data_IF_416812437120
#
_entry.id   IF_416812437120
#
_cell.length_a   1.000
_cell.length_b   1.000
_cell.length_c   1.000
_cell.angle_alpha   90.00
_cell.angle_beta   90.00
_cell.angle_gamma   90.00
#
_symmetry.space_group_name_H-M   'P 1'
#
loop_
_entity.id
_entity.type
_entity.pdbx_description
1 polymer ?
#
# COMPACT_ATOMS: atom_id res chain seq x y z
N UNK A 1 70.64 20.41 8.06
CA UNK A 1 69.43 20.62 7.33
C UNK A 1 68.70 19.68 6.74
N UNK A 2 68.29 18.85 7.00
CA UNK A 2 67.03 17.93 6.58
C UNK A 2 65.83 18.35 7.25
N UNK A 3 64.78 18.80 7.16
CA UNK A 3 63.61 18.58 7.63
C UNK A 3 62.41 17.25 6.94
N UNK A 4 62.28 16.29 7.71
CA UNK A 4 61.23 15.59 7.18
C UNK A 4 60.29 15.63 7.44
N UNK A 5 59.33 15.77 5.89
CA UNK A 5 57.69 15.96 6.06
C UNK A 5 57.07 14.96 7.06
N UNK A 6 55.94 15.73 7.66
CA UNK A 6 54.56 14.80 8.44
C UNK A 6 53.44 15.72 7.98
N UNK A 7 53.02 14.62 6.64
CA UNK A 7 51.63 14.72 6.44
C UNK A 7 51.18 13.71 6.74
N UNK A 8 50.13 14.14 8.07
CA UNK A 8 48.88 13.95 8.43
C UNK A 8 48.04 13.15 7.65
N UNK A 9 47.97 12.18 7.41
CA UNK A 9 46.70 11.30 6.41
C UNK A 9 45.66 11.57 7.49
N UNK A 10 44.86 12.41 7.38
CA UNK A 10 43.10 12.54 7.68
C UNK A 10 42.50 11.73 6.65
N UNK A 11 42.34 10.25 6.56
CA UNK A 11 40.83 9.73 6.02
C UNK A 11 40.72 8.22 6.83
N UNK A 12 40.62 8.20 7.92
CA UNK A 12 39.76 6.98 8.23
C UNK A 12 38.08 7.32 8.31
N UNK A 13 37.60 6.61 7.07
CA UNK A 13 36.21 6.45 7.35
C UNK A 13 36.14 5.35 8.37
N UNK A 14 35.33 5.91 9.27
CA UNK A 14 34.74 4.91 10.60
C UNK A 14 33.62 3.71 9.88
N UNK A 15 34.57 3.20 9.56
CA UNK A 15 33.60 1.64 9.34
C UNK A 15 33.07 0.98 10.44
N UNK A 16 31.95 1.39 10.52
CA UNK A 16 31.18 1.05 11.58
C UNK A 16 30.84 -0.58 11.28
N UNK A 17 31.87 -1.33 11.96
CA UNK A 17 31.58 -2.79 12.16
C UNK A 17 30.31 -3.25 12.71
N UNK A 18 28.71 -3.90 11.60
CA UNK A 18 27.67 -4.29 11.81
C UNK A 18 27.67 -5.40 11.47
N UNK A 19 27.08 -6.30 12.24
CA UNK A 19 26.36 -7.59 12.62
C UNK A 19 25.13 -7.64 11.64
N UNK A 20 25.24 -6.34 11.51
CA UNK A 20 23.18 -6.52 10.52
C UNK A 20 23.94 -6.52 9.30
N UNK A 21 23.58 -6.75 8.05
CA UNK A 21 24.15 -6.51 7.09
C UNK A 21 23.53 -5.18 6.33
N UNK A 22 24.10 -4.53 5.29
CA UNK A 22 24.00 -2.92 4.92
C UNK A 22 22.96 -3.56 4.05
N UNK A 23 22.58 -4.46 3.36
CA UNK A 23 21.74 -4.83 2.79
C UNK A 23 19.83 -5.09 3.50
N UNK A 24 20.45 -5.47 4.82
CA UNK A 24 18.84 -6.05 5.46
C UNK A 24 17.62 -4.64 6.19
N UNK A 25 18.04 -3.66 5.71
CA UNK A 25 17.03 -2.86 6.02
C UNK A 25 16.45 -2.16 4.67
N UNK A 26 17.58 -2.15 3.55
CA UNK A 26 17.20 -1.83 2.20
C UNK A 26 16.27 -2.65 1.05
N UNK A 27 16.40 -3.70 1.43
CA UNK A 27 15.72 -4.70 0.05
C UNK A 27 14.25 -4.89 0.56
N UNK A 28 13.11 -4.81 -0.48
CA UNK A 28 12.05 -5.72 -0.46
C UNK A 28 12.10 -7.01 -0.03
N UNK A 29 11.45 -7.34 0.68
CA UNK A 29 10.78 -8.98 0.45
C UNK A 29 9.30 -9.20 0.66
N UNK A 30 8.70 -10.41 0.25
CA UNK A 30 7.47 -10.71 0.26
C UNK A 30 7.59 -11.29 1.87
N UNK A 31 6.48 -11.33 1.88
CA UNK A 31 5.71 -11.72 3.60
C UNK A 31 5.06 -12.99 2.95
N UNK A 32 4.98 -14.00 4.37
CA UNK A 32 3.90 -14.89 4.25
C UNK A 32 3.05 -15.24 4.96
N UNK A 33 2.10 -16.27 4.71
CA UNK A 33 1.14 -15.93 5.86
C UNK A 33 1.59 -16.65 7.58
N UNK A 34 2.38 -16.41 7.68
CA UNK A 34 3.28 -16.48 8.84
C UNK A 34 3.15 -15.70 9.86
N UNK A 35 4.09 -13.96 8.68
CA UNK A 35 3.68 -12.81 9.27
C UNK A 35 2.74 -12.14 9.87
N UNK A 36 1.68 -12.79 9.48
CA UNK A 36 0.04 -11.75 9.88
C UNK A 36 -0.01 -11.23 11.74
N UNK A 37 0.89 -11.46 12.08
CA UNK A 37 0.76 -10.90 13.25
C UNK A 37 1.78 -9.71 13.39
N UNK A 38 2.62 -10.18 13.17
CA UNK A 38 3.87 -8.71 12.90
C UNK A 38 3.28 -7.65 11.78
N UNK A 39 3.15 -7.88 10.56
CA UNK A 39 2.86 -6.86 9.53
C UNK A 39 1.50 -6.64 9.61
N UNK A 40 0.65 -7.57 10.56
CA UNK A 40 -1.13 -6.50 10.90
C UNK A 40 -0.73 -6.07 11.85
N UNK A 41 0.30 -5.91 12.75
CA UNK A 41 0.85 -5.14 14.03
C UNK A 41 0.99 -3.62 13.35
N UNK A 42 2.11 -3.73 12.44
CA UNK A 42 2.81 -2.83 11.63
C UNK A 42 2.03 -1.92 10.88
N UNK A 43 1.00 -2.51 10.13
CA UNK A 43 -0.02 -1.46 9.17
C UNK A 43 -0.87 -0.96 10.47
N UNK A 44 -1.31 -1.82 11.97
CA UNK A 44 -2.10 -1.01 12.79
C UNK A 44 -1.27 0.11 13.20
N UNK A 45 -0.21 0.30 13.47
CA UNK A 45 0.57 1.43 13.80
C UNK A 45 0.48 2.35 12.62
N UNK A 46 1.11 1.85 11.33
CA UNK A 46 0.54 3.41 10.05
C UNK A 46 -0.25 3.81 10.02
N UNK A 47 -1.70 2.41 10.28
CA UNK A 47 -2.68 3.94 10.01
C UNK A 47 -3.61 4.06 11.89
N UNK A 48 -3.01 4.25 12.57
CA UNK A 48 -3.68 4.23 13.61
C UNK A 48 -3.93 5.86 13.90
N UNK A 49 -4.18 6.03 12.79
CA UNK A 49 -4.63 8.15 12.88
C UNK A 49 -5.10 8.12 11.29
N UNK A 50 -5.32 6.95 10.58
CA UNK A 50 -5.58 7.34 9.56
C UNK A 50 -7.79 7.50 9.32
N UNK A 51 -7.90 8.24 8.62
CA UNK A 51 -9.31 8.80 8.62
C UNK A 51 -10.48 7.91 8.69
N UNK A 52 -10.08 7.05 7.17
CA UNK A 52 -10.77 5.98 6.76
C UNK A 52 -10.98 4.76 7.97
N UNK A 53 -9.45 4.58 8.55
CA UNK A 53 -9.60 3.36 9.45
C UNK A 53 -10.38 3.91 11.02
N UNK A 54 -10.43 5.20 10.94
CA UNK A 54 -10.97 5.95 12.62
C UNK A 54 -12.78 5.43 11.57
N UNK A 55 -13.37 6.19 10.86
CA UNK A 55 -14.69 5.88 9.83
C UNK A 55 -15.08 4.30 10.43
N UNK A 56 -14.39 3.85 9.69
CA UNK A 56 -14.77 2.52 9.52
C UNK A 56 -14.80 1.59 11.02
N UNK A 57 -14.06 1.93 12.00
CA UNK A 57 -14.17 1.51 13.48
C UNK A 57 -15.31 1.95 13.90
N UNK A 58 -16.22 2.85 13.29
CA UNK A 58 -17.29 3.43 14.14
C UNK A 58 -16.47 4.49 15.36
N UNK A 59 -15.73 4.79 15.60
CA UNK A 59 -14.90 5.28 16.81
C UNK A 59 -16.38 6.69 17.36
N UNK A 60 -16.69 7.00 16.70
CA UNK A 60 -17.70 7.83 17.12
C UNK A 60 -19.12 7.43 17.81
N UNK A 61 -19.77 6.07 17.77
CA UNK A 61 -20.30 5.31 17.72
C UNK A 61 -19.91 4.06 19.28
N UNK A 62 -18.38 4.04 18.94
CA UNK A 62 -17.54 3.44 19.89
C UNK A 62 -16.90 4.48 21.08
N UNK A 63 -17.64 5.49 21.05
CA UNK A 63 -17.19 6.61 22.25
C UNK A 63 -16.97 6.15 23.60
N UNK A 64 -17.63 5.30 24.29
CA UNK A 64 -17.69 4.56 25.73
C UNK A 64 -16.44 3.62 25.39
N UNK A 65 -15.78 2.96 24.35
CA UNK A 65 -14.65 2.31 24.27
C UNK A 65 -13.65 2.47 24.98
N UNK A 66 -13.13 1.94 25.65
CA UNK A 66 -11.39 2.39 26.03
C UNK A 66 -10.27 2.37 24.51
N UNK A 67 -8.94 3.33 24.80
CA UNK A 67 -8.35 3.13 23.62
C UNK A 67 -7.50 1.98 23.73
N UNK A 68 -7.81 1.06 24.24
CA UNK A 68 -6.77 -0.02 24.75
C UNK A 68 -8.15 -0.67 23.85
N UNK A 69 -9.17 -0.94 23.68
CA UNK A 69 -10.26 -1.69 23.23
C UNK A 69 -10.14 -1.36 21.95
N UNK A 70 -10.31 0.05 21.28
CA UNK A 70 -10.17 0.23 20.50
C UNK A 70 -9.15 -0.08 19.28
N UNK A 71 -7.73 0.10 20.17
CA UNK A 71 -6.32 -0.53 19.83
C UNK A 71 -6.59 -1.65 19.08
N UNK A 72 -6.98 -2.64 20.05
CA UNK A 72 -7.54 -4.28 20.08
C UNK A 72 -8.20 -4.84 18.71
N UNK A 73 -9.29 -3.94 18.48
CA UNK A 73 -10.36 -3.96 17.22
C UNK A 73 -9.15 -3.31 16.01
N UNK A 74 -8.52 -2.59 16.16
CA UNK A 74 -7.77 -1.57 15.01
C UNK A 74 -6.77 -2.70 14.63
N UNK A 75 -6.39 -3.51 15.44
CA UNK A 75 -5.12 -4.44 15.08
C UNK A 75 -6.00 -5.70 14.88
N UNK A 76 -6.97 -6.15 14.91
CA UNK A 76 -7.60 -7.34 14.33
C UNK A 76 -8.50 -6.86 12.88
N UNK A 77 -8.40 -5.88 12.78
CA UNK A 77 -8.79 -5.22 11.29
C UNK A 77 -7.88 -4.96 10.00
N UNK A 78 -6.66 -4.73 11.09
CA UNK A 78 -5.54 -4.86 9.90
C UNK A 78 -4.57 -6.38 10.02
N UNK A 79 -4.70 -7.09 10.71
CA UNK A 79 -4.32 -8.58 10.66
C UNK A 79 -5.50 -9.37 9.86
N UNK A 80 -6.68 -9.30 9.72
CA UNK A 80 -7.85 -9.86 9.09
C UNK A 80 -7.50 -9.44 7.33
N UNK A 81 -7.21 -8.05 7.27
CA UNK A 81 -6.98 -7.54 5.81
C UNK A 81 -5.83 -8.21 5.75
N UNK A 82 -4.37 -8.07 6.20
CA UNK A 82 -3.50 -8.75 5.63
C UNK A 82 -4.00 -9.89 4.93
N UNK A 83 -4.15 -11.14 6.23
CA UNK A 83 -4.76 -12.31 6.15
C UNK A 83 -5.30 -12.78 4.55
N UNK A 84 -6.59 -11.60 4.02
CA UNK A 84 -7.06 -11.62 3.38
C UNK A 84 -6.72 -11.07 2.09
N UNK A 85 -5.74 -10.65 1.87
CA UNK A 85 -4.60 -10.07 0.38
C UNK A 85 -3.90 -11.09 0.46
N UNK A 86 -3.28 -11.87 1.71
CA UNK A 86 -1.97 -13.07 1.25
C UNK A 86 -2.70 -14.25 0.97
N UNK A 87 -3.81 -14.42 1.13
CA UNK A 87 -4.55 -15.91 0.14
C UNK A 87 -4.27 -15.69 -0.88
N UNK A 88 -4.29 -14.31 -1.55
CA UNK A 88 -4.57 -14.80 -2.73
C UNK A 88 -4.00 -13.40 -3.76
N UNK A 89 -2.88 -12.49 -3.04
CA UNK A 89 -2.15 -11.27 -3.57
C UNK A 89 -0.81 -11.45 -2.80
N UNK A 90 -0.23 -10.82 -2.71
CA UNK A 90 1.15 -10.40 -2.91
C UNK A 90 1.00 -9.26 -1.99
N UNK A 91 2.34 -9.67 -0.35
CA UNK A 91 2.18 -8.85 0.69
C UNK A 91 4.22 -8.91 0.66
N UNK A 92 4.15 -7.12 0.62
CA UNK A 92 5.56 -7.00 0.32
C UNK A 92 5.93 -5.70 1.68
N UNK A 93 7.17 -6.24 2.60
CA UNK A 93 7.60 -5.33 3.40
C UNK A 93 8.96 -4.91 3.31
N UNK A 94 9.47 -3.73 3.90
CA UNK A 94 10.76 -3.38 3.84
C UNK A 94 11.35 -2.83 5.31
N UNK A 95 12.75 -2.88 5.45
CA UNK A 95 13.12 -2.26 6.68
C UNK A 95 13.35 -3.54 7.83
N UNK A 96 14.21 -3.84 9.08
CA UNK A 96 14.12 -4.65 10.25
C UNK A 96 13.00 -5.35 10.76
N UNK A 97 12.05 -4.22 11.16
CA UNK A 97 11.01 -4.60 11.67
C UNK A 97 9.69 -4.04 10.71
N UNK A 98 9.47 -4.78 9.72
CA UNK A 98 8.15 -4.57 9.30
C UNK A 98 7.86 -3.16 9.27
N UNK A 99 8.81 -1.95 8.83
CA UNK A 99 8.89 -0.65 8.73
C UNK A 99 7.99 0.32 8.04
N UNK A 100 7.97 -0.71 6.54
CA UNK A 100 6.91 -0.69 5.89
C UNK A 100 6.05 -1.83 5.21
N UNK A 101 4.94 -1.38 5.19
CA UNK A 101 4.42 -3.09 4.86
C UNK A 101 3.34 -2.10 3.13
N UNK A 102 3.46 -2.96 2.24
CA UNK A 102 2.18 -2.83 1.65
C UNK A 102 1.34 -4.32 0.98
N UNK A 103 0.42 -4.04 0.53
CA UNK A 103 -0.43 -5.64 0.33
C UNK A 103 -1.42 -4.96 -1.10
N UNK A 104 -0.86 -6.17 -2.30
CA UNK A 104 -1.00 -5.84 -3.53
C UNK A 104 -2.45 -7.00 -3.86
N UNK A 105 -3.27 -6.88 -5.00
CA UNK A 105 -4.05 -7.98 -5.43
C UNK A 105 -3.12 -7.78 -7.30
N UNK A 106 -3.21 -8.37 -7.24
CA UNK A 106 -2.35 -9.11 -8.69
C UNK A 106 -4.10 -9.10 -9.80
N UNK A 107 -3.83 -8.94 -10.94
CA UNK A 107 -4.80 -9.11 -11.99
C UNK A 107 -5.28 -10.97 -11.82
N UNK A 108 -6.42 -11.08 -12.09
CA UNK A 108 -7.07 -12.12 -12.06
C UNK A 108 -7.29 -12.62 -10.64
N UNK A 109 -7.58 -12.01 -9.61
CA UNK A 109 -7.58 -12.14 -8.40
C UNK A 109 -9.25 -11.38 -7.99
N UNK A 110 -10.52 -12.28 -7.74
CA UNK A 110 -11.73 -11.42 -7.82
C UNK A 110 -11.57 -11.81 -6.16
N UNK A 111 -12.43 -10.97 -5.73
CA UNK A 111 -13.11 -10.45 -4.01
C UNK A 111 -13.68 -11.31 -4.01
N UNK A 112 -14.52 -11.66 -5.01
CA UNK A 112 -15.77 -12.74 -4.24
C UNK A 112 -15.70 -14.24 -4.60
N UNK A 113 -14.53 -15.05 -3.81
CA UNK A 113 -14.39 -16.17 -2.92
C UNK A 113 -14.79 -15.51 -1.65
N UNK A 114 -15.68 -16.71 -1.17
CA UNK A 114 -16.27 -16.72 0.01
C UNK A 114 -15.02 -17.69 0.81
N UNK A 115 -14.45 -18.53 0.41
CA UNK A 115 -13.07 -19.37 1.30
C UNK A 115 -12.00 -18.51 1.33
N UNK A 116 -11.85 -16.87 0.68
CA UNK A 116 -10.85 -16.03 1.32
C UNK A 116 -11.46 -15.39 2.47
N UNK A 117 -12.77 -14.82 2.31
CA UNK A 117 -13.77 -13.98 3.12
C UNK A 117 -13.49 -15.27 4.26
N UNK A 118 -13.86 -16.46 4.07
CA UNK A 118 -13.92 -17.80 5.82
C UNK A 118 -12.21 -17.52 6.22
N UNK A 119 -11.42 -17.72 5.54
CA UNK A 119 -10.27 -17.90 6.16
C UNK A 119 -9.58 -17.20 6.45
N UNK A 120 -9.88 -15.78 5.58
CA UNK A 120 -9.29 -13.99 6.77
C UNK A 120 -9.48 -14.12 7.64
N UNK A 121 -10.82 -14.71 8.09
CA UNK A 121 -11.46 -14.29 9.22
C UNK A 121 -11.63 -12.78 9.04
N UNK A 122 -11.84 -11.91 8.51
CA UNK A 122 -12.38 -10.89 8.28
C UNK A 122 -14.26 -10.45 8.30
N UNK A 123 -14.87 -11.99 7.93
CA UNK A 123 -16.10 -11.79 8.59
C UNK A 123 -16.49 -12.13 10.34
N UNK A 124 -15.48 -11.97 10.93
CA UNK A 124 -15.49 -11.77 12.32
C UNK A 124 -15.93 -10.51 12.69
N UNK A 125 -15.09 -9.22 11.81
CA UNK A 125 -15.51 -8.09 11.91
C UNK A 125 -17.22 -7.50 12.34
N UNK A 126 -17.74 -8.56 11.30
CA UNK A 126 -19.00 -8.43 12.16
C UNK A 126 -19.51 -8.27 13.45
N UNK A 127 -18.85 -9.32 14.09
CA UNK A 127 -19.40 -9.70 15.41
C UNK A 127 -18.45 -8.28 16.27
N UNK A 128 -17.53 -8.12 15.92
CA UNK A 128 -16.53 -7.16 16.70
C UNK A 128 -17.35 -5.60 16.31
N UNK A 129 -17.40 -5.12 15.60
CA UNK A 129 -17.68 -3.83 14.96
C UNK A 129 -19.12 -3.31 15.79
N UNK A 130 -19.16 -1.91 16.42
CA UNK A 130 -20.35 -1.39 16.56
C UNK A 130 -21.76 -1.62 15.64
N UNK A 131 -22.50 -1.24 15.81
CA UNK A 131 -23.59 -1.41 14.51
C UNK A 131 -23.26 -0.30 13.88
N UNK A 132 -22.89 1.08 14.16
CA UNK A 132 -22.59 1.87 12.75
C UNK A 132 -21.09 1.39 12.04
N UNK A 133 -20.63 1.22 12.61
CA UNK A 133 -18.92 0.86 11.91
C UNK A 133 -19.15 -0.84 11.14
N UNK A 134 -20.07 -1.56 11.43
CA UNK A 134 -21.01 -2.81 10.63
C UNK A 134 -21.39 -2.01 9.43
N UNK A 135 -22.04 -1.23 9.23
CA UNK A 135 -23.49 -0.43 8.20
C UNK A 135 -22.04 0.19 7.37
N UNK A 136 -20.55 0.88 8.05
CA UNK A 136 -19.79 1.71 7.56
C UNK A 136 -19.19 0.77 6.44
N UNK A 137 -18.47 -0.17 6.85
CA UNK A 137 -17.26 -1.44 6.89
C UNK A 137 -18.24 -2.17 5.33
N UNK A 138 -19.58 -2.77 5.84
CA UNK A 138 -19.71 -4.17 4.97
C UNK A 138 -21.52 -3.13 4.09
N UNK A 139 -21.83 -2.39 4.42
CA UNK A 139 -22.82 -1.75 3.56
C UNK A 139 -22.81 -0.53 2.65
N UNK A 140 -21.70 0.17 3.23
CA UNK A 140 -21.20 1.17 2.10
C UNK A 140 -19.71 1.16 1.51
N UNK A 141 -19.00 1.08 2.09
CA UNK A 141 -16.95 1.10 1.46
C UNK A 141 -16.88 0.16 1.22
N UNK A 142 -17.18 -1.31 1.50
CA UNK A 142 -16.69 -2.54 0.58
C UNK A 142 -17.81 -2.45 -0.52
N UNK A 143 -19.18 -2.00 -0.87
CA UNK A 143 -19.63 -1.72 -2.30
C UNK A 143 -19.04 -0.85 -2.62
N UNK A 144 -19.46 0.04 -2.27
CA UNK A 144 -18.79 1.52 -3.38
C UNK A 144 -17.30 1.45 -3.56
N UNK A 145 -16.15 0.81 -2.67
CA UNK A 145 -15.05 0.62 -3.12
C UNK A 145 -14.87 -0.28 -4.37
N UNK A 146 -16.02 -1.60 -4.64
CA UNK A 146 -15.71 -3.08 -5.80
C UNK A 146 -16.39 -1.72 -6.53
N UNK A 147 -17.69 -1.20 -6.65
CA UNK A 147 -18.30 -1.00 -7.94
C UNK A 147 -17.56 0.31 -8.17
N UNK A 148 -16.91 1.32 -8.04
CA UNK A 148 -16.43 2.30 -8.34
C UNK A 148 -15.15 2.16 -8.86
N UNK A 149 -13.98 0.98 -8.34
CA UNK A 149 -12.98 0.24 -9.36
C UNK A 149 -13.82 -0.25 -10.84
N UNK A 150 -15.12 -1.02 -10.70
CA UNK A 150 -15.56 -1.38 -11.71
C UNK A 150 -15.77 -0.73 -12.29
N UNK A 151 -16.85 0.44 -12.49
CA UNK A 151 -16.92 1.60 -13.10
C UNK A 151 -15.63 2.01 -13.71
N UNK A 152 -14.79 2.70 -13.17
CA UNK A 152 -12.86 3.20 -13.11
C UNK A 152 -12.36 2.49 -14.55
N UNK A 153 -12.45 1.15 -13.69
CA UNK A 153 -11.21 -0.31 -14.67
C UNK A 153 -12.02 -0.83 -15.81
N UNK A 154 -13.82 -0.97 -15.87
CA UNK A 154 -14.46 -1.24 -17.23
C UNK A 154 -14.04 -2.66 -17.34
N UNK A 155 -14.00 -2.98 -18.61
CA UNK A 155 -13.22 -4.05 -19.33
C UNK A 155 -11.93 -4.93 -18.25
N UNK A 156 -11.18 -3.62 -17.61
CA UNK A 156 -9.78 -3.85 -16.89
C UNK A 156 -10.19 -4.23 -15.91
N UNK A 157 -11.09 -4.26 -15.08
CA UNK A 157 -11.25 -4.70 -13.40
C UNK A 157 -10.64 -5.90 -12.99
N UNK A 158 -10.70 -6.51 -13.54
CA UNK A 158 -9.92 -7.93 -13.38
C UNK A 158 -8.92 -8.12 -13.65
N UNK A 159 -8.41 -7.50 -14.68
CA UNK A 159 -7.13 -6.87 -14.95
C UNK A 159 -6.11 -5.93 -15.05
N UNK A 160 -5.94 -5.54 -13.35
CA UNK A 160 -5.34 -4.47 -12.97
C UNK A 160 -4.59 -5.18 -12.05
N UNK A 161 -3.42 -4.56 -11.53
CA UNK A 161 -3.09 -4.48 -10.09
C UNK A 161 -3.70 -3.43 -9.30
N UNK A 162 -4.16 -3.69 -7.99
CA UNK A 162 -4.66 -3.38 -6.79
C UNK A 162 -4.26 -3.16 -5.66
N UNK A 163 -3.45 -1.70 -5.50
CA UNK A 163 -2.84 -1.73 -3.97
C UNK A 163 -3.91 -1.36 -3.16
N UNK A 164 -3.82 -1.90 -1.84
CA UNK A 164 -5.39 -1.86 -0.89
C UNK A 164 -4.68 -1.20 0.56
N UNK A 165 -3.57 -1.48 0.92
CA UNK A 165 -2.68 -0.79 1.69
C UNK A 165 -1.54 -0.74 1.47
N UNK A 166 -1.04 0.47 1.65
CA UNK A 166 0.28 0.58 1.97
C UNK A 166 0.95 1.66 3.11
N UNK A 167 1.58 0.84 4.20
CA UNK A 167 1.53 1.78 5.73
C UNK A 167 3.24 1.90 5.66
N UNK A 168 3.79 2.88 6.31
CA UNK A 168 4.62 2.91 7.01
C UNK A 168 4.74 3.76 8.54
N UNK A 169 5.58 2.93 9.24
CA UNK A 169 5.41 3.50 10.35
C UNK A 169 5.97 4.27 10.78
N UNK A 170 5.28 5.39 11.88
CA UNK A 170 5.68 6.85 11.93
C UNK A 170 7.36 6.79 12.69
N UNK A 171 7.82 5.99 12.99
CA UNK A 171 9.53 6.36 13.34
C UNK A 171 10.50 6.08 12.21
N UNK A 172 9.51 5.26 10.92
CA UNK A 172 10.68 4.85 10.23
C UNK A 172 10.16 6.11 8.58
N UNK A 173 9.03 6.84 8.85
CA UNK A 173 9.12 8.07 7.39
C UNK A 173 10.49 8.44 7.33
N UNK A 174 10.17 9.17 6.08
CA UNK A 174 11.60 10.42 5.03
C UNK A 174 12.09 9.22 4.76
N UNK A 175 12.16 7.93 5.25
CA UNK A 175 13.55 6.74 4.65
C UNK A 175 13.06 5.99 3.51
N UNK A 176 12.40 6.29 2.19
CA UNK A 176 12.21 6.69 0.81
C UNK A 176 11.17 4.85 0.87
N UNK A 177 10.71 4.45 2.13
CA UNK A 177 10.55 3.05 2.20
C UNK A 177 9.06 2.88 1.31
N UNK A 178 8.17 3.88 1.56
CA UNK A 178 7.05 3.63 0.74
C UNK A 178 7.53 3.58 -0.84
N UNK A 179 8.06 4.64 -1.12
CA UNK A 179 8.75 4.80 -2.20
C UNK A 179 9.54 3.19 -3.11
N UNK A 180 10.48 2.90 -2.46
CA UNK A 180 10.77 1.75 -3.13
C UNK A 180 9.85 0.12 -2.74
N UNK A 181 8.77 0.11 -1.61
CA UNK A 181 7.76 -0.70 -1.65
C UNK A 181 6.71 -0.38 -3.12
N UNK A 182 6.55 0.54 -3.42
CA UNK A 182 5.49 1.07 -4.46
C UNK A 182 6.36 0.79 -5.84
N UNK A 183 7.80 1.27 -6.22
CA UNK A 183 8.48 0.76 -7.46
C UNK A 183 8.83 -0.44 -7.51
N UNK A 184 9.10 -1.27 -6.76
CA UNK A 184 8.78 -2.98 -7.25
C UNK A 184 7.95 -3.54 -7.53
N UNK A 185 6.79 -3.07 -7.05
CA UNK A 185 5.21 -3.16 -7.84
C UNK A 185 4.44 -2.69 -9.53
N UNK A 186 5.09 -1.26 -9.24
CA UNK A 186 5.45 -0.40 -10.69
C UNK A 186 5.82 -1.25 -11.70
N UNK A 187 7.13 -1.89 -11.51
CA UNK A 187 8.46 -2.13 -12.30
C UNK A 187 7.74 -3.73 -12.97
N UNK A 188 7.42 -3.96 -12.14
CA UNK A 188 6.71 -5.55 -12.34
C UNK A 188 4.70 -5.50 -13.42
N UNK A 189 4.16 -4.36 -13.03
CA UNK A 189 2.95 -3.82 -13.71
C UNK A 189 3.16 -3.66 -15.05
N UNK A 190 4.62 -2.79 -15.07
CA UNK A 190 4.58 -2.18 -16.57
C UNK A 190 5.16 -3.47 -17.24
N UNK A 191 6.33 -4.16 -16.98
CA UNK A 191 6.28 -5.74 -17.42
C UNK A 191 5.51 -6.41 -17.67
N UNK A 192 4.59 -6.37 -16.93
CA UNK A 192 2.99 -7.16 -17.72
C UNK A 192 2.30 -6.54 -18.60
N UNK A 193 2.56 -5.41 -18.89
CA UNK A 193 1.31 -3.99 -19.61
C UNK A 193 0.16 -3.75 -19.23
N UNK A 194 0.32 -3.69 -17.22
CA UNK A 194 -1.04 -3.72 -16.42
C UNK A 194 -0.88 -2.40 -16.00
N UNK A 195 -1.82 -1.90 -15.77
CA UNK A 195 -2.48 -0.81 -15.36
C UNK A 195 -2.20 -1.14 -13.37
N UNK A 196 -1.94 0.03 -12.48
CA UNK A 196 -2.50 0.09 -11.37
C UNK A 196 -3.54 0.92 -10.93
N UNK A 197 -4.32 -0.11 -9.56
CA UNK A 197 -5.55 0.97 -9.14
C UNK A 197 -5.42 0.91 -7.93
N UNK A 198 -5.40 2.10 -7.33
CA UNK A 198 -5.87 2.13 -5.87
C UNK A 198 -6.59 3.52 -5.48
N UNK A 199 -7.07 3.43 -3.81
CA UNK A 199 -7.29 4.56 -3.43
C UNK A 199 -7.18 5.00 -2.27
N UNK A 200 -6.67 6.33 -2.44
CA UNK A 200 -6.00 6.91 -1.34
C UNK A 200 -7.39 8.08 -0.26
N UNK A 201 -6.95 7.45 0.91
CA UNK A 201 -7.65 8.31 2.13
C UNK A 201 -7.16 9.87 2.62
N UNK A 202 -6.37 10.29 2.01
CA UNK A 202 -5.46 11.79 2.47
C UNK A 202 -4.93 12.25 1.17
N UNK A 203 -5.75 13.69 0.50
CA UNK A 203 -4.83 14.28 -0.10
C UNK A 203 -3.76 14.52 -0.19
N UNK A 204 -2.77 14.81 0.44
CA UNK A 204 -1.66 14.77 0.47
C UNK A 204 -0.65 13.25 -0.19
N UNK A 205 -1.52 12.47 0.16
CA UNK A 205 -1.13 11.25 -0.78
C UNK A 205 -0.83 11.26 -2.08
N UNK A 206 -1.83 11.59 -2.77
CA UNK A 206 -2.30 12.12 -4.17
C UNK A 206 -0.91 12.53 -4.57
N UNK A 207 -0.22 13.74 -4.10
CA UNK A 207 0.97 13.72 -4.42
C UNK A 207 2.53 13.34 -4.83
N UNK A 208 2.36 12.15 -3.45
CA UNK A 208 2.67 11.14 -3.54
C UNK A 208 2.86 10.26 -4.65
N UNK A 209 2.04 9.90 -4.68
CA UNK A 209 1.42 9.25 -5.82
C UNK A 209 1.27 9.52 -7.63
N UNK A 210 1.17 10.88 -7.31
CA UNK A 210 1.22 11.44 -9.25
C UNK A 210 2.83 11.32 -9.55
N UNK A 211 3.55 11.50 -8.53
CA UNK A 211 5.07 11.59 -9.16
C UNK A 211 4.95 9.63 -9.75
N UNK A 212 4.54 9.01 -9.34
CA UNK A 212 4.68 7.82 -10.21
C UNK A 212 4.23 7.64 -11.11
N UNK A 213 2.78 8.76 -12.03
CA UNK A 213 2.68 8.44 -12.86
C UNK A 213 0.91 8.22 -12.43
N UNK A 214 0.57 7.97 -11.40
CA UNK A 214 -0.96 8.27 -10.99
C UNK A 214 -2.02 9.08 -11.11
N UNK A 215 -2.83 9.12 -11.99
CA UNK A 215 -3.96 10.12 -12.23
C UNK A 215 -5.25 9.57 -10.98
N UNK A 216 -5.68 11.19 -10.66
CA UNK A 216 -7.33 11.06 -9.98
C UNK A 216 -8.38 10.58 -11.07
N UNK A 217 -9.00 9.78 -11.00
CA UNK A 217 -9.78 9.23 -11.96
C UNK A 217 -11.34 9.50 -11.34
N UNK A 218 -11.59 9.40 -9.95
CA UNK A 218 -13.21 10.17 -9.41
C UNK A 218 -12.47 10.31 -8.12
N UNK A 219 -13.69 11.03 -7.22
CA UNK A 219 -13.67 11.40 -5.79
C UNK A 219 -14.70 10.63 -4.76
N UNK A 220 -14.69 9.65 -4.10
CA UNK A 220 -15.79 9.09 -3.33
C UNK A 220 -16.35 9.86 -1.93
N UNK A 221 -16.89 10.40 -1.47
CA UNK A 221 -17.35 11.22 -0.29
C UNK A 221 -18.11 10.35 0.72
N UNK A 222 -17.43 9.61 1.22
CA UNK A 222 -18.34 9.02 2.32
C UNK A 222 -18.45 9.87 3.72
N UNK A 223 -19.86 10.10 3.82
CA UNK A 223 -20.76 11.32 5.09
C UNK A 223 -21.14 10.24 6.04
N UNK A 224 -21.55 9.42 6.63
CA UNK A 224 -22.18 8.53 7.29
C UNK A 224 -21.13 9.03 8.95
N UNK A 225 -20.26 9.31 8.90
CA UNK A 225 -19.54 9.70 10.13
C UNK A 225 -19.29 11.50 9.91
N UNK A 226 -19.43 11.82 11.49
CA UNK A 226 -18.92 13.12 11.94
C UNK A 226 -18.37 14.19 11.12
N UNK A 227 -17.67 13.92 10.18
CA UNK A 227 -16.77 14.46 9.63
C UNK A 227 -17.16 13.40 8.07
N UNK A 228 -17.06 14.02 6.93
CA UNK A 228 -16.63 13.91 5.83
C UNK A 228 -15.44 12.82 5.24
N UNK A 229 -15.31 11.78 4.78
CA UNK A 229 -13.77 11.33 4.73
C UNK A 229 -13.83 11.12 2.96
N UNK A 230 -12.98 11.83 2.15
CA UNK A 230 -12.86 11.82 0.68
C UNK A 230 -11.84 10.63 0.32
N UNK A 231 -11.78 10.05 -0.54
CA UNK A 231 -11.33 8.57 -1.18
C UNK A 231 -11.37 9.15 -2.78
N UNK A 232 -9.58 9.13 -3.12
CA UNK A 232 -9.30 9.42 -4.37
C UNK A 232 -9.10 8.41 -5.20
N UNK A 233 -9.75 8.17 -6.06
CA UNK A 233 -9.69 6.63 -6.58
C UNK A 233 -8.63 6.78 -7.87
N UNK A 234 -7.30 6.55 -7.99
CA UNK A 234 -6.10 6.94 -8.66
C UNK A 234 -6.01 5.82 -9.92
N UNK A 235 -5.39 6.04 -10.98
CA UNK A 235 -5.19 5.11 -11.84
C UNK A 235 -3.88 4.91 -12.51
N UNK A 236 -2.79 4.07 -12.38
CA UNK A 236 -1.65 4.82 -13.34
C UNK A 236 -1.88 3.62 -14.54
N UNK A 237 -1.48 3.72 -15.45
CA UNK A 237 -1.25 3.11 -17.06
C UNK A 237 0.29 2.57 -16.72
N UNK A 238 0.52 1.58 -17.90
CA UNK A 238 1.72 1.13 -17.44
C UNK A 238 2.34 1.99 -18.63
N UNK A 239 4.09 2.36 -18.15
CA UNK A 239 4.94 3.27 -18.95
C UNK A 239 5.99 1.91 -19.61
N UNK A 240 5.48 1.63 -20.59
CA UNK A 240 6.63 0.71 -21.23
C UNK A 240 7.07 1.57 -22.44
N UNK A 241 8.13 1.95 -22.39
CA UNK A 241 8.70 3.12 -23.38
C UNK A 241 8.26 3.19 -24.47
N UNK A 242 8.45 4.56 -24.83
CA UNK A 242 8.14 5.16 -25.75
C UNK A 242 9.50 4.64 -26.89
N UNK A 243 10.58 3.80 -27.19
CA UNK A 243 11.53 3.17 -27.84
C UNK A 243 10.91 2.62 -28.92
N UNK A 244 9.95 2.57 -29.57
CA UNK A 244 9.66 2.21 -31.03
C UNK A 244 9.25 3.10 -31.85
N UNK A 245 9.28 4.40 -31.56
CA UNK A 245 9.09 5.13 -32.44
C UNK A 245 10.13 6.15 -33.21
N UNK A 246 11.17 5.47 -33.36
CA UNK A 246 12.35 6.01 -34.55
C UNK A 246 13.32 5.11 -35.38
N UNK A 247 13.48 5.03 -36.52
CA UNK A 247 13.53 3.83 -37.66
C UNK A 247 12.33 3.33 -37.85
N UNK A 248 11.41 3.99 -38.64
CA UNK A 248 10.52 3.25 -39.99
C UNK A 248 10.36 4.40 -40.92
N UNK A 249 11.17 5.77 -41.20
CA UNK A 249 10.73 6.61 -41.86
C UNK A 249 12.14 6.81 -42.66
N UNK A 250 12.88 5.81 -42.93
CA UNK A 250 13.89 6.41 -43.90
C UNK A 250 14.21 4.88 -44.55
N UNK A 251 13.10 5.14 -46.21
CA UNK A 251 13.41 4.34 -46.87
C UNK A 251 12.16 3.60 -48.28
N UNK A 252 11.91 4.96 -48.86
CA UNK A 252 11.81 4.38 -50.38
C UNK A 252 11.87 5.82 -51.14
N UNK A 253 13.14 6.23 -51.58
CA UNK A 253 12.91 6.56 -53.21
C UNK A 253 13.21 5.35 -54.41
N UNK A 254 12.92 5.16 -55.35
CA UNK A 254 12.53 4.92 -56.66
C UNK A 254 11.26 4.15 -56.31
N UNK A 255 10.62 4.50 -57.77
CA UNK A 255 10.28 4.62 -58.79
C UNK A 255 10.02 5.66 -59.24
#
# INVERSE_FOLDING_TARGET
>A
MAQVNHVENHLESDIHLSLIPSSWGSQVRELHMSDCHDAGLALAHSFATDPLSLYLLGVDGAASWSSEKLWKLHVRLMKYSYASYKLRGVATSIGPDYDAVALWMPPGTTNDDWIATLWSGIWRLWYLLPREGRKRFFDEVFPILHDTKAEIMGNRTDDCYYLGYIGTKASARGRGYATKLLDHMIYKADEDNRAIYLESSHVRNNKFYAKFGFEIKKEIVLTRGPRPIRLYCMVREPQNDKSSTSVADLGTDKE
#
